data_IF_562840149260
#
_entry.id   IF_562840149260
#
_cell.length_a   1.000
_cell.length_b   1.000
_cell.length_c   1.000
_cell.angle_alpha   90.00
_cell.angle_beta   90.00
_cell.angle_gamma   90.00
#
_symmetry.space_group_name_H-M   'P 1'
#
loop_
_entity.id
_entity.type
_entity.pdbx_description
1 polymer ?
#
# COMPACT_ATOMS: atom_id res chain seq x y z
N UNK A 1 -26.29 -47.76 -18.86
CA UNK A 1 -27.97 -47.60 -18.60
C UNK A 1 -27.51 -45.41 -18.15
N UNK A 2 -27.68 -44.85 -18.84
CA UNK A 2 -27.82 -43.72 -19.43
C UNK A 2 -28.71 -42.85 -18.51
N UNK A 3 -27.97 -41.74 -17.89
CA UNK A 3 -28.46 -40.34 -17.94
C UNK A 3 -27.65 -39.57 -18.07
N UNK A 4 -27.38 -39.03 -19.42
CA UNK A 4 -26.29 -37.99 -19.73
C UNK A 4 -27.53 -37.31 -19.64
N UNK A 5 -27.64 -36.01 -19.00
CA UNK A 5 -28.66 -34.75 -18.56
C UNK A 5 -27.61 -33.29 -19.16
N UNK A 6 -28.36 -33.18 -20.55
CA UNK A 6 -27.67 -32.27 -21.71
C UNK A 6 -28.53 -30.99 -21.04
N UNK A 7 -27.45 -30.77 -20.04
CA UNK A 7 -27.84 -29.14 -19.76
C UNK A 7 -27.52 -28.00 -20.75
N UNK A 8 -28.41 -27.31 -21.11
CA UNK A 8 -28.38 -25.90 -23.24
C UNK A 8 -27.90 -24.66 -22.61
N UNK A 9 -26.98 -24.79 -23.43
CA UNK A 9 -26.82 -23.49 -23.87
C UNK A 9 -27.61 -22.36 -23.45
N UNK A 10 -27.72 -21.30 -22.50
CA UNK A 10 -28.41 -20.49 -22.83
C UNK A 10 -26.79 -19.27 -22.67
N UNK A 11 -27.25 -18.21 -24.02
CA UNK A 11 -26.16 -17.36 -24.33
C UNK A 11 -27.09 -16.19 -23.75
N UNK A 12 -26.59 -15.82 -23.05
CA UNK A 12 -27.19 -14.36 -22.41
C UNK A 12 -25.99 -13.36 -23.18
N UNK A 13 -26.53 -12.64 -24.24
CA UNK A 13 -25.26 -11.40 -24.64
C UNK A 13 -25.99 -10.33 -23.79
N UNK A 14 -24.96 -10.49 -22.71
CA UNK A 14 -24.59 -8.52 -22.03
C UNK A 14 -24.10 -7.78 -22.77
N UNK A 15 -24.79 -7.16 -23.20
CA UNK A 15 -24.93 -5.37 -23.74
C UNK A 15 -23.37 -5.20 -22.85
N UNK A 16 -22.15 -4.95 -23.12
CA UNK A 16 -21.31 -3.71 -22.95
C UNK A 16 -21.76 -2.49 -23.28
N UNK A 17 -22.12 -2.02 -22.01
CA UNK A 17 -22.48 -0.77 -21.96
C UNK A 17 -21.15 -0.07 -21.59
N UNK A 18 -20.61 0.81 -22.49
CA UNK A 18 -19.15 1.57 -22.54
C UNK A 18 -19.61 2.93 -21.61
N UNK A 19 -19.66 2.38 -20.12
CA UNK A 19 -19.65 4.35 -19.59
C UNK A 19 -18.41 4.42 -19.47
N UNK A 20 -18.02 5.37 -20.19
CA UNK A 20 -16.67 6.19 -20.82
C UNK A 20 -16.70 7.14 -19.21
N UNK A 21 -16.97 6.55 -17.88
CA UNK A 21 -16.38 7.35 -16.73
C UNK A 21 -15.08 8.14 -17.62
N UNK A 22 -14.86 9.32 -17.44
CA UNK A 22 -13.79 9.90 -17.54
C UNK A 22 -12.85 9.91 -16.14
N UNK A 23 -12.21 8.64 -16.45
CA UNK A 23 -11.01 8.49 -15.40
C UNK A 23 -9.80 9.66 -15.51
N UNK A 24 -9.25 10.25 -14.92
CA UNK A 24 -8.09 10.65 -14.80
C UNK A 24 -7.16 9.89 -14.97
N UNK A 25 -6.75 9.50 -16.51
CA UNK A 25 -5.73 9.12 -17.03
C UNK A 25 -4.38 9.36 -16.23
N UNK A 26 -3.72 9.14 -14.78
CA UNK A 26 -2.23 9.56 -14.61
C UNK A 26 -1.39 9.33 -15.85
N UNK A 27 -1.02 9.98 -17.12
CA UNK A 27 -0.54 9.87 -17.70
C UNK A 27 1.34 9.66 -16.85
N UNK A 28 1.67 8.77 -16.25
CA UNK A 28 3.00 8.50 -15.61
C UNK A 28 4.07 8.25 -17.18
N UNK A 29 4.23 9.65 -17.49
CA UNK A 29 5.52 10.02 -18.22
C UNK A 29 6.75 9.12 -18.11
N UNK A 30 6.75 8.18 -18.98
CA UNK A 30 8.19 6.93 -18.56
C UNK A 30 9.09 7.67 -18.83
N UNK A 31 9.48 9.15 -19.38
CA UNK A 31 10.82 9.82 -19.71
C UNK A 31 11.05 11.37 -18.79
N UNK A 32 10.24 11.41 -17.76
CA UNK A 32 10.28 12.47 -16.97
C UNK A 32 11.08 12.48 -15.48
N UNK A 33 11.75 11.57 -15.76
CA UNK A 33 12.68 11.02 -14.57
C UNK A 33 13.84 12.20 -14.80
N UNK A 34 13.98 13.40 -15.11
CA UNK A 34 14.92 14.19 -14.91
C UNK A 34 15.16 14.69 -13.13
N UNK A 35 15.87 13.28 -13.05
CA UNK A 35 16.33 13.05 -11.39
C UNK A 35 17.28 14.17 -11.39
N UNK A 36 17.29 15.46 -10.62
CA UNK A 36 18.41 15.96 -10.41
C UNK A 36 19.14 15.35 -9.88
N UNK A 37 21.01 15.38 -9.83
CA UNK A 37 21.72 15.19 -9.48
C UNK A 37 21.87 16.01 -7.92
N UNK A 38 21.25 14.86 -6.92
CA UNK A 38 21.64 14.80 -5.58
C UNK A 38 22.76 14.57 -5.49
N UNK A 39 23.83 15.65 -4.88
CA UNK A 39 25.27 15.67 -4.33
C UNK A 39 25.43 15.03 -3.80
N UNK A 40 26.75 14.28 -4.24
CA UNK A 40 27.88 13.17 -3.28
C UNK A 40 27.55 13.76 -1.71
N UNK A 41 26.12 13.15 -1.29
CA UNK A 41 26.30 12.98 0.49
C UNK A 41 27.39 12.25 1.24
N UNK A 42 28.54 13.09 1.75
CA UNK A 42 29.69 11.96 1.99
C UNK A 42 29.42 11.10 2.63
N UNK A 43 29.72 9.86 2.59
CA UNK A 43 29.71 8.66 3.04
C UNK A 43 30.26 9.09 4.45
N UNK A 44 29.51 9.12 5.69
CA UNK A 44 29.58 8.91 7.36
C UNK A 44 30.31 7.37 7.42
N UNK A 45 31.53 7.48 7.38
CA UNK A 45 32.52 7.22 8.24
C UNK A 45 32.09 6.12 9.45
N UNK A 46 31.70 4.94 9.32
CA UNK A 46 31.06 4.44 10.56
C UNK A 46 32.34 4.19 10.96
N UNK A 47 32.33 4.28 12.14
CA UNK A 47 33.84 4.59 12.94
C UNK A 47 34.41 2.81 12.88
N UNK A 48 34.84 2.57 12.66
CA UNK A 48 36.08 1.54 12.33
C UNK A 48 35.84 1.05 13.85
N UNK A 49 34.86 -0.23 13.68
CA UNK A 49 35.33 -1.17 15.43
C UNK A 49 36.59 -1.50 15.33
N UNK A 50 36.85 -1.05 16.85
CA UNK A 50 38.28 -1.34 17.60
C UNK A 50 38.83 -2.42 17.25
N UNK A 51 40.30 -2.67 16.75
CA UNK A 51 40.77 -4.14 16.48
C UNK A 51 41.35 -4.41 17.68
N UNK A 52 40.65 -5.76 18.20
CA UNK A 52 41.17 -6.01 19.06
C UNK A 52 42.41 -6.62 19.57
N UNK A 53 43.50 -6.45 20.48
CA UNK A 53 44.65 -6.56 20.74
C UNK A 53 45.52 -8.23 20.03
N UNK A 54 46.31 -8.05 19.89
CA UNK A 54 46.84 -9.80 19.69
C UNK A 54 47.35 -9.72 21.42
N UNK A 55 46.88 -10.95 21.96
CA UNK A 55 47.34 -11.66 22.94
C UNK A 55 49.14 -11.66 23.07
N UNK A 56 49.78 -11.15 23.99
CA UNK A 56 51.25 -11.86 24.00
C UNK A 56 51.39 -13.12 24.43
N UNK A 57 52.56 -13.76 24.21
CA UNK A 57 52.72 -14.95 24.46
C UNK A 57 53.40 -15.08 25.98
N UNK A 58 52.36 -15.45 27.15
CA UNK A 58 52.89 -14.85 28.49
C UNK A 58 52.12 -14.80 29.31
N UNK A 59 50.82 -14.56 29.47
CA UNK A 59 49.77 -14.18 30.31
C UNK A 59 48.32 -14.66 29.85
N UNK A 60 47.90 -14.92 30.76
CA UNK A 60 46.45 -15.10 30.91
C UNK A 60 45.47 -13.68 29.84
N UNK A 61 45.00 -14.23 28.95
CA UNK A 61 44.46 -13.42 27.70
C UNK A 61 43.05 -12.81 28.40
N UNK A 62 43.26 -10.88 28.25
CA UNK A 62 42.22 -10.41 29.46
C UNK A 62 40.62 -10.87 28.24
N UNK A 63 39.55 -10.22 28.27
CA UNK A 63 38.18 -10.41 27.88
C UNK A 63 38.12 -9.20 26.65
N UNK A 64 38.26 -9.71 26.03
CA UNK A 64 38.20 -8.88 24.68
C UNK A 64 36.67 -7.80 25.19
N UNK A 65 37.32 -6.12 24.59
CA UNK A 65 36.07 -5.53 25.24
C UNK A 65 34.70 -5.94 24.20
N UNK A 66 33.57 -5.50 24.67
CA UNK A 66 32.31 -5.61 24.64
C UNK A 66 32.50 -4.41 23.15
N UNK A 67 32.13 -4.96 22.00
CA UNK A 67 31.79 -3.78 20.94
C UNK A 67 31.09 -3.11 21.12
N UNK A 68 31.56 -1.42 20.35
CA UNK A 68 30.47 -0.27 20.71
C UNK A 68 28.99 -0.25 20.08
N UNK A 69 28.25 0.17 20.85
CA UNK A 69 27.26 -0.11 20.07
C UNK A 69 26.90 0.49 18.88
N UNK A 70 26.61 0.03 17.87
CA UNK A 70 26.59 1.03 16.55
C UNK A 70 25.84 2.37 16.60
N UNK A 71 26.53 2.99 16.09
CA UNK A 71 25.80 4.21 15.81
C UNK A 71 24.39 4.24 15.01
N UNK A 72 23.51 4.65 15.53
CA UNK A 72 22.43 5.36 14.72
C UNK A 72 22.65 5.90 13.49
N UNK A 73 22.49 5.46 12.25
CA UNK A 73 22.70 6.24 11.33
C UNK A 73 21.63 7.39 11.00
N UNK A 74 22.74 8.44 10.64
CA UNK A 74 22.47 9.78 10.21
C UNK A 74 21.25 10.01 9.55
N UNK A 75 20.53 11.34 9.75
CA UNK A 75 19.33 11.13 9.23
C UNK A 75 19.86 11.90 7.98
N UNK A 76 20.29 11.05 6.56
CA UNK A 76 20.46 11.14 5.35
C UNK A 76 19.64 12.06 4.66
N UNK A 77 19.56 13.12 4.28
CA UNK A 77 19.26 14.04 3.26
C UNK A 77 19.49 13.22 2.04
N UNK A 78 17.93 13.19 1.56
CA UNK A 78 17.86 12.12 0.53
C UNK A 78 16.46 11.32 0.40
N UNK A 79 15.31 12.26 -0.67
CA UNK A 79 14.18 11.38 -0.99
C UNK A 79 13.06 11.68 -0.40
N UNK A 80 12.43 12.78 -0.77
CA UNK A 80 11.25 13.58 0.36
C UNK A 80 10.39 12.45 0.47
N UNK A 81 10.42 11.18 0.52
CA UNK A 81 9.37 10.20 0.64
C UNK A 81 9.33 9.47 2.19
N UNK A 82 8.26 8.82 2.66
CA UNK A 82 8.03 8.33 3.86
C UNK A 82 8.46 6.87 3.74
N UNK A 83 9.24 6.06 4.56
CA UNK A 83 9.68 5.13 4.79
C UNK A 83 8.76 4.22 5.41
N UNK A 84 9.05 2.85 5.39
CA UNK A 84 7.80 1.77 6.03
C UNK A 84 7.82 2.10 7.78
N UNK A 85 8.80 2.81 8.25
CA UNK A 85 8.69 2.74 9.88
C UNK A 85 8.44 3.93 10.00
N UNK A 86 8.55 4.91 9.12
CA UNK A 86 8.29 6.27 9.74
C UNK A 86 7.08 6.66 9.98
N UNK A 87 6.83 8.11 10.98
CA UNK A 87 5.46 8.01 11.64
C UNK A 87 5.33 7.30 12.61
N UNK A 88 4.24 7.68 14.03
CA UNK A 88 3.46 7.43 14.99
C UNK A 88 2.18 7.57 14.74
N UNK A 89 1.61 7.11 13.47
CA UNK A 89 -0.23 6.88 13.36
C UNK A 89 -0.12 5.47 14.14
N UNK A 90 -1.38 5.50 14.02
CA UNK A 90 -2.37 4.19 14.87
C UNK A 90 -3.25 4.14 14.35
N UNK A 91 -4.29 2.72 14.72
CA UNK A 91 -5.66 2.89 14.44
C UNK A 91 -6.37 3.44 15.16
N UNK A 92 -6.14 3.74 16.44
CA UNK A 92 -6.92 4.84 17.49
C UNK A 92 -6.79 6.42 16.95
N UNK A 93 -6.09 6.50 16.08
CA UNK A 93 -5.80 7.95 15.59
C UNK A 93 -7.20 8.03 14.17
N UNK A 94 -7.46 7.12 14.41
CA UNK A 94 -8.87 7.27 13.19
C UNK A 94 -9.78 7.63 13.87
N UNK A 95 -9.71 7.02 15.05
CA UNK A 95 -11.17 7.26 16.12
C UNK A 95 -11.24 8.78 16.28
N UNK A 96 -9.96 9.84 16.92
CA UNK A 96 -9.88 10.54 16.46
C UNK A 96 -10.13 11.42 15.63
N UNK A 97 -10.52 11.71 14.73
CA UNK A 97 -10.73 12.70 13.29
C UNK A 97 -11.89 13.28 13.31
N UNK A 98 -12.06 14.33 12.61
CA UNK A 98 -13.04 15.14 12.15
C UNK A 98 -14.33 13.70 11.30
N UNK A 99 -14.02 12.95 10.59
CA UNK A 99 -14.62 12.12 9.77
C UNK A 99 -15.03 10.97 10.80
N UNK A 100 -14.59 10.73 11.68
CA UNK A 100 -15.30 9.26 12.80
C UNK A 100 -16.55 9.71 12.73
N UNK A 101 -17.20 8.41 12.38
CA UNK A 101 -18.90 8.45 12.71
C UNK A 101 -19.62 8.33 13.50
N UNK A 102 -20.44 8.82 13.94
CA UNK A 102 -21.33 8.78 15.21
C UNK A 102 -21.81 7.30 15.48
N UNK A 103 -21.87 7.05 16.76
CA UNK A 103 -21.80 7.88 17.76
C UNK A 103 -20.43 8.32 18.77
N UNK A 104 -19.58 7.81 17.71
CA UNK A 104 -17.64 8.00 18.41
C UNK A 104 -17.26 9.02 18.00
N UNK A 105 -17.97 9.95 17.02
CA UNK A 105 -17.02 10.67 16.67
C UNK A 105 -18.14 11.87 16.08
N UNK A 106 -17.64 13.18 15.60
CA UNK A 106 -18.60 14.36 14.93
C UNK A 106 -19.13 13.94 13.80
N UNK A 107 -18.86 13.08 12.81
CA UNK A 107 -19.04 13.22 11.54
C UNK A 107 -20.61 12.58 11.80
N UNK A 108 -21.42 12.77 11.05
CA UNK A 108 -22.67 12.61 10.76
C UNK A 108 -22.41 11.53 9.62
N UNK A 109 -23.65 10.65 9.42
CA UNK A 109 -23.94 9.35 8.51
C UNK A 109 -24.19 9.79 7.16
N UNK A 110 -23.48 9.27 6.21
CA UNK A 110 -23.42 9.87 4.83
C UNK A 110 -24.61 9.25 4.52
N UNK A 111 -25.57 9.96 3.20
CA UNK A 111 -26.95 9.76 2.76
C UNK A 111 -26.49 9.05 1.72
N UNK A 112 -26.83 7.90 1.27
CA UNK A 112 -26.69 6.68 0.18
C UNK A 112 -28.26 6.12 -0.10
N UNK A 113 -27.97 5.12 -1.45
CA UNK A 113 -29.25 4.30 -1.58
C UNK A 113 -28.89 2.97 -2.28
N UNK A 114 -29.41 2.11 -1.38
CA UNK A 114 -29.52 0.59 -1.96
C UNK A 114 -29.49 0.24 -3.43
N UNK A 115 -29.23 -0.99 -4.01
CA UNK A 115 -29.27 -1.16 -5.38
C UNK A 115 -31.57 -1.21 -5.77
N UNK A 116 -31.68 -1.18 -5.06
CA UNK A 116 -33.18 -1.22 -4.81
C UNK A 116 -33.99 0.42 -4.97
N UNK A 117 -33.33 1.58 -4.70
CA UNK A 117 -33.07 2.69 -4.42
C UNK A 117 -33.95 3.23 -3.19
N UNK A 118 -33.38 2.15 -2.20
CA UNK A 118 -33.91 2.74 -0.37
C UNK A 118 -32.72 3.52 0.17
N UNK A 119 -33.41 4.38 0.89
CA UNK A 119 -32.44 5.60 1.40
C UNK A 119 -31.51 4.70 2.44
N UNK A 120 -30.01 4.18 2.42
CA UNK A 120 -29.16 4.19 3.24
C UNK A 120 -28.26 5.13 3.80
N UNK A 121 -27.99 4.78 5.17
CA UNK A 121 -27.51 5.62 5.82
C UNK A 121 -25.42 4.85 6.25
N UNK A 122 -24.12 5.31 5.43
CA UNK A 122 -23.04 4.91 5.57
C UNK A 122 -21.70 5.64 6.54
N UNK A 123 -21.23 5.09 7.09
CA UNK A 123 -20.29 5.68 7.87
C UNK A 123 -18.97 6.39 6.64
N UNK A 124 -18.24 7.88 7.09
CA UNK A 124 -17.40 8.08 6.20
C UNK A 124 -16.06 7.69 5.74
N UNK A 125 -16.65 7.64 4.27
CA UNK A 125 -15.64 6.39 3.73
C UNK A 125 -13.98 6.67 3.76
N UNK A 126 -13.80 8.13 4.52
CA UNK A 126 -12.51 8.21 4.86
C UNK A 126 -12.08 7.80 6.19
N UNK A 127 -13.09 7.20 6.78
CA UNK A 127 -12.74 6.88 8.04
C UNK A 127 -12.63 5.10 8.14
N UNK A 128 -12.86 4.11 6.93
CA UNK A 128 -12.91 2.88 6.49
C UNK A 128 -11.74 2.87 5.94
N UNK A 129 -11.71 3.88 5.54
CA UNK A 129 -10.13 3.91 4.88
C UNK A 129 -8.79 4.41 5.26
N UNK A 130 -9.31 5.02 6.96
CA UNK A 130 -8.09 5.43 7.72
C UNK A 130 -7.59 4.27 8.33
N UNK A 131 -8.49 3.24 8.72
CA UNK A 131 -8.77 2.29 9.19
C UNK A 131 -7.96 1.04 8.64
N UNK A 132 -8.95 0.55 7.58
CA UNK A 132 -8.39 -0.80 6.40
C UNK A 132 -6.65 0.19 5.83
N UNK A 133 -6.03 1.14 6.13
CA UNK A 133 -4.68 1.45 5.40
C UNK A 133 -3.52 1.52 6.60
N UNK A 134 -4.11 1.32 7.66
CA UNK A 134 -3.34 0.97 8.71
C UNK A 134 -3.10 -0.74 9.08
N UNK A 135 -4.11 -1.55 8.43
CA UNK A 135 -4.11 -3.19 8.31
C UNK A 135 -3.28 -3.39 7.00
N UNK A 136 -2.86 -2.67 5.96
CA UNK A 136 -2.14 -2.57 4.71
C UNK A 136 -1.20 -2.13 4.34
N UNK A 137 -1.53 -0.76 4.78
CA UNK A 137 -0.12 -0.17 4.26
C UNK A 137 0.87 -0.29 5.27
N UNK A 138 2.55 0.11 5.38
CA UNK A 138 3.63 0.03 6.08
C UNK A 138 3.11 1.44 7.10
N UNK A 139 3.83 1.49 7.91
CA UNK A 139 3.39 2.47 9.27
C UNK A 139 3.57 4.11 8.15
N UNK A 140 4.98 4.20 7.73
CA UNK A 140 4.75 5.59 7.00
C UNK A 140 3.76 6.19 6.44
N UNK A 141 3.59 5.11 5.40
CA UNK A 141 2.21 5.34 4.28
C UNK A 141 0.98 5.68 4.92
N UNK A 142 0.52 4.71 5.84
CA UNK A 142 -0.57 5.05 7.09
C UNK A 142 -0.33 6.09 7.36
N UNK A 143 0.41 6.65 8.26
CA UNK A 143 0.39 8.30 8.82
C UNK A 143 0.08 8.96 7.83
N UNK A 144 0.88 9.50 6.51
CA UNK A 144 0.18 10.09 5.46
C UNK A 144 -1.21 10.08 4.87
N UNK A 145 -1.63 8.69 5.47
CA UNK A 145 -2.73 9.08 4.61
C UNK A 145 -4.02 9.27 5.93
N UNK A 146 -3.56 9.06 7.16
CA UNK A 146 -4.45 9.19 8.26
C UNK A 146 -4.36 11.08 8.36
N UNK A 147 -2.74 11.82 8.02
CA UNK A 147 -2.71 12.62 8.81
C UNK A 147 -3.93 14.16 7.26
N UNK A 148 -3.69 12.99 6.31
CA UNK A 148 -4.57 13.86 5.13
C UNK A 148 -6.10 14.06 5.63
N UNK A 149 -6.33 12.59 6.08
CA UNK A 149 -8.24 12.22 6.34
C UNK A 149 -8.26 13.28 7.42
N UNK A 150 -7.07 13.42 7.93
CA UNK A 150 -7.53 14.32 9.42
C UNK A 150 -8.00 16.18 9.05
N UNK A 151 -7.97 16.30 8.04
CA UNK A 151 -7.98 17.45 7.54
C UNK A 151 -9.41 17.95 6.63
N UNK A 152 -10.17 16.18 6.59
CA UNK A 152 -11.45 16.56 6.12
C UNK A 152 -12.26 17.28 6.86
N UNK A 153 -13.38 17.94 6.81
CA UNK A 153 -14.14 18.76 7.94
C UNK A 153 -15.06 17.41 8.09
N UNK A 154 -15.93 17.81 8.78
CA UNK A 154 -17.05 16.73 9.70
C UNK A 154 -18.40 17.34 8.98
N UNK A 155 -18.76 17.81 8.23
CA UNK A 155 -19.74 17.99 7.76
C UNK A 155 -19.82 16.89 6.25
N UNK A 156 -21.27 16.57 6.38
CA UNK A 156 -21.90 15.75 5.43
C UNK A 156 -21.09 15.80 3.61
N UNK A 157 -20.97 16.92 3.62
CA UNK A 157 -20.52 17.71 1.72
C UNK A 157 -18.89 17.84 1.82
N UNK A 158 -18.09 17.40 3.23
CA UNK A 158 -16.84 17.26 3.05
C UNK A 158 -16.19 15.46 3.44
N UNK A 159 -17.20 15.42 4.82
CA UNK A 159 -16.74 14.07 5.32
C UNK A 159 -16.78 12.96 4.42
N UNK A 160 -18.57 12.71 3.71
CA UNK A 160 -18.89 12.12 2.61
C UNK A 160 -18.40 12.10 0.97
N UNK A 161 -17.20 12.88 1.07
CA UNK A 161 -16.83 13.06 -0.39
C UNK A 161 -15.55 12.14 -1.14
N UNK A 162 -16.13 11.54 -1.59
CA UNK A 162 -15.33 10.15 -2.16
C UNK A 162 -13.68 10.91 -2.90
N UNK A 163 -14.23 11.75 -3.48
CA UNK A 163 -13.15 12.44 -4.39
C UNK A 163 -12.02 13.16 -3.13
N UNK A 164 -12.11 13.94 -1.80
CA UNK A 164 -10.98 13.96 -0.76
C UNK A 164 -10.33 13.26 -0.21
N UNK A 165 -11.05 11.74 -0.29
CA UNK A 165 -10.73 10.41 0.33
C UNK A 165 -9.60 10.19 -0.74
N UNK A 166 -9.92 9.70 -2.23
CA UNK A 166 -9.09 9.75 -3.25
C UNK A 166 -8.16 10.24 -3.57
N UNK A 167 -8.11 11.75 -3.30
CA UNK A 167 -6.87 12.74 -2.99
C UNK A 167 -5.70 12.64 -2.01
N UNK A 168 -6.26 11.81 -0.83
CA UNK A 168 -5.82 11.97 0.41
C UNK A 168 -4.37 10.41 -0.22
N UNK A 169 -5.41 9.61 -0.50
CA UNK A 169 -5.06 8.63 -0.85
C UNK A 169 -3.97 8.30 -2.17
N UNK A 170 -4.04 9.25 -3.14
CA UNK A 170 -3.04 9.69 -4.02
C UNK A 170 -1.70 10.79 -3.30
N UNK A 171 -2.09 11.20 -2.13
CA UNK A 171 -0.81 11.77 -1.94
C UNK A 171 -0.30 10.78 -0.81
N UNK A 172 -0.82 9.72 -0.16
CA UNK A 172 -0.04 8.94 0.29
C UNK A 172 0.88 7.91 -0.51
N UNK A 173 0.22 7.30 -2.17
CA UNK A 173 1.16 7.07 -3.27
C UNK A 173 2.58 7.79 -3.58
N UNK A 174 1.98 8.93 -3.41
CA UNK A 174 2.73 9.86 -3.80
C UNK A 174 3.88 10.06 -3.26
N UNK A 175 4.09 10.02 -1.78
CA UNK A 175 4.73 9.94 -0.78
C UNK A 175 5.77 8.47 -0.42
N UNK A 176 5.41 7.17 -0.72
CA UNK A 176 5.79 6.47 -0.34
C UNK A 176 6.81 6.13 -1.28
N UNK A 177 7.99 5.73 -0.35
CA UNK A 177 9.13 5.19 -0.92
C UNK A 177 9.10 3.93 -1.75
N UNK A 178 10.22 3.73 -2.42
CA UNK A 178 9.96 2.05 -3.11
C UNK A 178 10.45 1.17 -2.13
N UNK A 179 9.60 0.17 -2.22
CA UNK A 179 9.62 -1.17 -1.55
C UNK A 179 10.29 -2.24 -1.69
N UNK A 180 11.67 -2.38 -0.94
CA UNK A 180 12.31 -4.17 -1.41
C UNK A 180 11.19 -4.90 -1.82
N UNK A 181 10.60 -5.30 -0.65
CA UNK A 181 9.22 -6.17 -0.09
C UNK A 181 8.72 -5.96 -1.13
N UNK A 182 8.10 -5.50 -1.68
CA UNK A 182 7.10 -5.20 -2.59
C UNK A 182 7.58 -5.35 -4.16
N UNK A 183 8.59 -4.99 -4.29
CA UNK A 183 9.80 -5.47 -5.77
C UNK A 183 9.77 -7.00 -5.65
N UNK A 184 10.32 -7.72 -4.30
CA UNK A 184 10.37 -8.73 -4.23
C UNK A 184 9.16 -9.74 -4.76
N UNK A 185 7.82 -9.41 -3.99
CA UNK A 185 6.51 -10.14 -4.11
C UNK A 185 5.76 -9.96 -5.94
N UNK A 186 6.38 -8.89 -6.17
CA UNK A 186 6.09 -8.03 -7.50
C UNK A 186 6.61 -9.72 -8.60
N UNK A 187 8.08 -9.84 -8.27
CA UNK A 187 9.01 -10.54 -9.40
C UNK A 187 8.49 -11.93 -9.21
N UNK A 188 7.99 -11.94 -7.60
CA UNK A 188 7.45 -13.24 -7.56
C UNK A 188 6.66 -13.77 -8.12
N UNK A 189 5.08 -12.92 -7.94
CA UNK A 189 4.09 -12.87 -8.76
C UNK A 189 4.02 -13.42 -10.32
N UNK A 190 4.94 -12.60 -10.85
CA UNK A 190 5.83 -12.77 -12.24
C UNK A 190 6.39 -14.02 -12.63
N UNK A 191 7.28 -14.47 -11.62
CA UNK A 191 7.93 -15.57 -11.99
C UNK A 191 7.30 -16.58 -11.69
N UNK A 192 6.02 -17.12 -10.81
CA UNK A 192 5.78 -17.96 -9.75
C UNK A 192 4.23 -18.66 -10.03
N UNK A 193 3.87 -17.14 -10.09
CA UNK A 193 1.80 -17.43 -10.07
C UNK A 193 1.42 -16.64 -12.00
N UNK A 194 2.21 -16.15 -12.76
CA UNK A 194 2.31 -15.66 -13.95
C UNK A 194 3.31 -16.74 -15.37
N UNK A 195 3.00 -18.25 -15.04
CA UNK A 195 4.37 -18.45 -15.68
C UNK A 195 4.03 -18.98 -17.24
N UNK A 196 2.49 -18.56 -17.42
CA UNK A 196 1.68 -19.19 -18.76
C UNK A 196 1.74 -18.57 -20.31
N UNK A 197 3.37 -17.51 -19.81
CA UNK A 197 3.94 -16.54 -21.17
C UNK A 197 2.89 -15.18 -21.20
N UNK A 198 1.98 -14.98 -19.93
CA UNK A 198 1.62 -14.29 -19.77
C UNK A 198 2.22 -12.76 -19.25
N UNK A 199 2.13 -11.83 -20.27
CA UNK A 199 2.84 -10.49 -19.88
C UNK A 199 2.56 -9.54 -18.33
N UNK A 200 3.24 -9.97 -17.19
CA UNK A 200 2.64 -8.97 -16.15
C UNK A 200 3.22 -7.89 -15.91
N UNK A 201 2.58 -6.93 -15.80
CA UNK A 201 3.32 -5.51 -15.53
C UNK A 201 4.00 -5.40 -14.08
N UNK A 202 5.13 -5.90 -13.86
CA UNK A 202 6.09 -5.96 -12.85
C UNK A 202 6.13 -4.65 -11.92
N UNK A 203 6.61 -3.93 -13.25
CA UNK A 203 6.75 -2.05 -12.77
C UNK A 203 5.48 -1.39 -12.17
N UNK A 204 4.46 -1.55 -13.15
CA UNK A 204 3.12 -1.43 -12.50
C UNK A 204 2.74 -1.91 -11.11
N UNK A 205 2.76 -3.30 -10.91
CA UNK A 205 2.79 -3.70 -9.71
C UNK A 205 3.82 -3.34 -8.50
N UNK A 206 5.04 -2.99 -9.17
CA UNK A 206 5.95 -2.07 -8.16
C UNK A 206 5.56 -0.91 -7.25
N UNK A 207 4.83 0.31 -8.60
CA UNK A 207 4.58 1.24 -8.37
C UNK A 207 3.30 1.29 -7.10
N UNK A 208 2.51 0.62 -7.41
CA UNK A 208 1.11 0.11 -6.34
C UNK A 208 1.07 -0.28 -5.39
N UNK A 209 2.33 -1.21 -4.92
CA UNK A 209 2.12 -1.84 -3.44
C UNK A 209 3.70 -1.42 -3.00
N UNK A 210 4.04 -0.26 -3.56
CA UNK A 210 5.10 0.21 -2.88
C UNK A 210 4.61 0.45 -1.14
N UNK A 211 3.32 0.99 -1.27
CA UNK A 211 2.93 1.58 0.51
C UNK A 211 2.73 0.35 1.12
N UNK A 212 2.76 -1.24 0.68
CA UNK A 212 1.88 -2.11 1.26
C UNK A 212 2.93 -2.70 2.24
N UNK A 213 2.36 -3.23 3.38
CA UNK A 213 3.59 -3.66 4.23
C UNK A 213 3.33 -5.23 3.83
N UNK A 214 4.67 -6.37 4.52
CA UNK A 214 4.45 -7.53 4.25
C UNK A 214 2.94 -8.33 4.36
N UNK A 215 2.06 -8.07 5.13
CA UNK A 215 0.93 -9.20 5.58
C UNK A 215 -0.13 -8.98 4.17
N UNK A 216 -0.07 -7.19 3.62
CA UNK A 216 -0.85 -7.54 2.11
C UNK A 216 -0.15 -7.67 1.03
N UNK A 217 0.85 -7.74 0.92
CA UNK A 217 1.75 -8.16 0.27
C UNK A 217 1.56 -10.11 -0.13
N UNK A 218 1.51 -10.68 0.73
CA UNK A 218 1.19 -11.79 1.12
C UNK A 218 -0.27 -11.93 1.04
N UNK A 219 -0.85 -11.20 1.27
CA UNK A 219 -2.78 -11.51 0.96
C UNK A 219 -3.11 -11.19 -0.53
N UNK A 220 -2.63 -10.45 -1.29
CA UNK A 220 -2.58 -10.07 -2.70
C UNK A 220 -2.12 -11.37 -3.24
N UNK A 221 -0.57 -11.86 -3.04
CA UNK A 221 -0.31 -13.05 -3.81
C UNK A 221 -0.96 -14.63 -3.54
N UNK A 222 -1.95 -14.73 -2.22
CA UNK A 222 -2.22 -15.44 -2.19
C UNK A 222 -3.68 -15.51 -3.10
N UNK A 223 -4.14 -14.04 -2.65
CA UNK A 223 -5.39 -14.07 -4.14
C UNK A 223 -5.34 -14.43 -5.51
N UNK A 224 -3.83 -13.91 -6.05
CA UNK A 224 -3.94 -14.42 -7.45
C UNK A 224 -3.28 -15.53 -7.66
N UNK A 225 -3.18 -16.28 -6.47
CA UNK A 225 -2.73 -18.10 -6.37
C UNK A 225 -4.14 -18.14 -6.78
N UNK A 226 -5.18 -18.25 -5.92
CA UNK A 226 -6.44 -18.87 -5.86
C UNK A 226 -7.19 -18.56 -7.31
N UNK A 227 -6.89 -17.22 -7.59
CA UNK A 227 -7.77 -16.84 -8.93
C UNK A 227 -8.21 -17.59 -9.82
N UNK A 228 -9.42 -17.87 -10.10
CA UNK A 228 -9.74 -18.81 -11.44
C UNK A 228 -9.72 -17.71 -13.07
N UNK A 229 -8.99 -16.62 -12.52
CA UNK A 229 -9.25 -15.45 -13.74
C UNK A 229 -8.39 -16.33 -14.56
N UNK A 230 -8.45 -16.26 -16.06
CA UNK A 230 -7.29 -16.84 -16.52
C UNK A 230 -6.01 -15.72 -16.85
N UNK A 231 -6.48 -14.70 -17.60
CA UNK A 231 -4.97 -13.59 -17.38
C UNK A 231 -5.05 -13.30 -15.83
N UNK A 232 -3.23 -13.12 -16.05
CA UNK A 232 -2.89 -12.91 -14.46
C UNK A 232 -2.76 -10.86 -14.19
N UNK A 233 -3.18 -10.37 -15.34
CA UNK A 233 -2.93 -8.77 -14.86
C UNK A 233 -5.00 -8.86 -14.69
N UNK A 234 -5.45 -9.36 -15.07
CA UNK A 234 -6.67 -9.26 -14.38
C UNK A 234 -7.41 -10.07 -13.48
N UNK A 235 -6.37 -11.08 -12.76
CA UNK A 235 -6.49 -11.64 -11.42
C UNK A 235 -5.64 -10.37 -10.66
N UNK A 236 -4.77 -9.76 -10.56
CA UNK A 236 -3.99 -9.04 -9.95
C UNK A 236 -4.74 -7.66 -9.77
N UNK A 237 -5.82 -7.19 -10.73
CA UNK A 237 -6.44 -6.39 -10.78
C UNK A 237 -7.40 -6.16 -9.83
N UNK A 238 -7.91 -7.95 -9.50
CA UNK A 238 -9.54 -7.77 -8.96
C UNK A 238 -8.82 -7.94 -7.73
N UNK A 239 -7.43 -8.49 -7.09
CA UNK A 239 -6.96 -8.98 -5.88
C UNK A 239 -6.21 -7.82 -5.34
N UNK A 240 -6.23 -6.85 -6.08
CA UNK A 240 -5.69 -5.51 -5.32
C UNK A 240 -6.68 -4.72 -5.48
N UNK A 241 -7.93 -4.45 -5.81
CA UNK A 241 -9.08 -4.27 -5.77
C UNK A 241 -9.56 -4.85 -4.40
N UNK A 242 -9.62 -6.35 -4.33
CA UNK A 242 -10.35 -6.74 -3.09
C UNK A 242 -9.27 -5.91 -1.97
N UNK A 243 -7.88 -6.53 -1.81
CA UNK A 243 -6.97 -5.95 -0.98
C UNK A 243 -7.28 -4.82 -0.67
N UNK A 244 -7.58 -3.54 -0.85
CA UNK A 244 -7.50 -2.43 -1.22
C UNK A 244 -9.17 -1.94 -0.33
N UNK A 245 -10.29 -2.40 -0.47
CA UNK A 245 -11.35 -2.38 -0.29
C UNK A 245 -11.42 -2.57 1.54
N UNK A 246 -12.17 -1.65 1.17
CA UNK A 246 -12.81 -1.45 3.64
C UNK A 246 -14.70 -1.08 3.24
#
# INVERSE_FOLDING_TARGET
MQSRSTFALVLTSFLTAAALSSGCIIVSDPNNNTGGNGGDGGAGVGASGGTGGTGGQGGTGGVGGTGGTGGTGGEGGGSNCVGPEDGDGSVAACDAMNITPKPEGPAAQCPGTDPNGNPIEFDPPGYGTCKRGFEIYTRGAATVLQNCLSDIGVEPANACDDQQVADCVGKMYGAACPSADAALACETISNQLCINGETFDTQGCQLETNPFNNAALQELANCISDSALPDCNDAYDACFAQVTSY
#
